data_IF_564306548358
#
_entry.id   IF_564306548358
#
_cell.length_a   1.000
_cell.length_b   1.000
_cell.length_c   1.000
_cell.angle_alpha   90.00
_cell.angle_beta   90.00
_cell.angle_gamma   90.00
#
_symmetry.space_group_name_H-M   'P 1'
#
loop_
_entity.id
_entity.type
_entity.pdbx_description
1 polymer ?
#
# COMPACT_ATOMS: atom_id res chain seq x y z
N UNK A 1 19.48 -12.90 -26.35
CA UNK A 1 18.95 -13.01 -24.83
C UNK A 1 18.41 -14.42 -25.01
N UNK A 2 19.00 -15.72 -24.14
CA UNK A 2 18.20 -16.55 -23.92
C UNK A 2 16.47 -16.45 -23.92
N UNK A 3 15.34 -16.78 -24.52
CA UNK A 3 14.01 -16.80 -24.12
C UNK A 3 13.89 -16.99 -22.85
N UNK A 4 13.97 -17.89 -21.89
CA UNK A 4 14.42 -18.04 -20.74
C UNK A 4 14.28 -16.53 -19.36
N UNK A 5 15.74 -16.08 -20.04
CA UNK A 5 15.90 -14.67 -19.39
C UNK A 5 15.03 -13.22 -19.47
N UNK A 6 14.67 -13.35 -20.97
CA UNK A 6 13.44 -12.70 -20.74
C UNK A 6 12.38 -12.79 -19.97
N UNK A 7 11.66 -14.30 -20.32
CA UNK A 7 10.52 -14.17 -19.16
C UNK A 7 11.05 -14.06 -17.69
N UNK A 8 12.12 -14.50 -16.85
CA UNK A 8 12.88 -14.07 -15.73
C UNK A 8 12.60 -12.59 -15.64
N UNK A 9 13.26 -11.92 -16.38
CA UNK A 9 13.10 -10.60 -16.22
C UNK A 9 11.80 -9.63 -16.53
N UNK A 10 10.58 -10.18 -17.40
CA UNK A 10 9.41 -9.64 -17.26
C UNK A 10 8.67 -9.96 -16.34
N UNK A 11 9.16 -11.41 -15.56
CA UNK A 11 8.04 -11.71 -14.30
C UNK A 11 8.78 -11.23 -12.94
N UNK A 12 10.05 -10.85 -12.85
CA UNK A 12 10.45 -9.88 -11.74
C UNK A 12 10.02 -8.76 -11.66
N UNK A 13 9.97 -8.14 -12.93
CA UNK A 13 9.25 -6.66 -13.30
C UNK A 13 8.07 -6.50 -13.06
N UNK A 14 6.70 -7.62 -13.25
CA UNK A 14 5.60 -8.15 -12.74
C UNK A 14 5.46 -8.12 -11.36
N UNK A 15 6.23 -8.70 -10.20
CA UNK A 15 6.44 -8.75 -9.16
C UNK A 15 6.52 -7.68 -8.58
N UNK A 16 7.62 -6.99 -8.98
CA UNK A 16 8.08 -5.79 -8.54
C UNK A 16 7.02 -4.70 -8.67
N UNK A 17 6.46 -4.41 -9.76
CA UNK A 17 5.02 -3.66 -9.97
C UNK A 17 3.66 -3.59 -9.40
N UNK A 18 3.63 -5.12 -8.94
CA UNK A 18 2.57 -5.68 -8.68
C UNK A 18 2.84 -5.26 -6.73
N UNK A 19 4.03 -5.96 -6.41
CA UNK A 19 4.25 -5.53 -4.80
C UNK A 19 4.62 -3.91 -4.52
N UNK A 20 4.92 -2.71 -5.10
CA UNK A 20 4.51 -1.12 -4.98
C UNK A 20 3.38 -1.13 -5.64
N UNK A 21 2.33 -1.70 -5.87
CA UNK A 21 0.96 -0.98 -6.45
C UNK A 21 0.24 -1.73 -5.09
N UNK A 22 0.44 -3.08 -4.35
CA UNK A 22 -0.04 -3.52 -3.32
C UNK A 22 -0.03 -2.38 -2.08
N UNK A 23 1.23 -2.16 -1.86
CA UNK A 23 1.97 -0.91 -0.80
C UNK A 23 1.03 0.15 -0.92
N UNK A 24 1.02 0.50 -1.98
CA UNK A 24 0.52 1.74 -2.53
C UNK A 24 -1.11 2.06 -2.21
N UNK A 25 -1.60 0.95 -2.66
CA UNK A 25 -3.05 1.59 -3.07
C UNK A 25 -4.18 1.61 -1.97
N UNK A 26 -3.68 0.86 -0.28
CA UNK A 26 -4.31 1.17 0.92
C UNK A 26 -3.98 3.05 1.37
N UNK A 27 -2.88 2.90 0.69
CA UNK A 27 -2.58 4.51 0.54
C UNK A 27 -2.98 5.71 -0.27
N UNK A 28 -2.91 5.30 -1.13
CA UNK A 28 -4.14 6.17 -2.57
C UNK A 28 -5.48 6.11 -2.10
N UNK A 29 -6.10 5.02 -1.54
CA UNK A 29 -7.26 5.50 -0.82
C UNK A 29 -7.64 6.65 0.37
N UNK A 30 -6.83 6.64 0.83
CA UNK A 30 -6.79 7.15 1.98
C UNK A 30 -6.25 8.82 1.83
N UNK A 31 -5.00 9.03 1.17
CA UNK A 31 -4.59 10.54 0.14
C UNK A 31 -5.42 11.01 -0.60
N UNK A 32 -5.82 9.85 -1.35
CA UNK A 32 -6.52 10.36 -2.89
C UNK A 32 -7.82 11.00 -2.56
N UNK A 33 -8.40 10.61 -1.21
CA UNK A 33 -9.79 10.99 -1.30
C UNK A 33 -10.11 12.03 -0.11
N UNK A 34 -8.72 12.33 0.65
CA UNK A 34 -8.77 13.13 1.98
C UNK A 34 -7.75 13.78 1.91
N UNK A 35 -6.75 13.87 1.62
CA UNK A 35 -5.08 14.50 1.35
C UNK A 35 -4.44 13.99 2.85
N UNK A 36 -5.05 13.36 3.26
CA UNK A 36 -4.65 13.13 4.82
C UNK A 36 -2.83 12.20 4.44
N UNK A 37 -2.08 12.36 5.04
CA UNK A 37 -0.94 12.20 5.35
C UNK A 37 -0.81 11.40 6.06
N UNK A 38 -0.42 10.01 6.01
CA UNK A 38 -0.78 8.78 7.42
C UNK A 38 1.35 8.56 7.38
N UNK A 39 1.91 8.88 8.09
CA UNK A 39 3.08 8.68 8.58
C UNK A 39 3.23 7.41 9.39
N UNK A 40 1.95 6.65 9.29
CA UNK A 40 1.97 5.43 10.43
C UNK A 40 1.57 4.44 9.17
N UNK A 41 1.58 4.65 7.86
CA UNK A 41 1.36 3.63 6.48
C UNK A 41 2.03 2.35 6.62
N UNK A 42 3.29 2.67 7.09
CA UNK A 42 4.43 1.42 7.02
C UNK A 42 3.96 0.22 8.59
N UNK A 43 3.06 1.09 9.65
CA UNK A 43 3.14 0.18 10.67
C UNK A 43 1.95 -0.49 10.39
N UNK A 44 0.51 0.03 9.68
CA UNK A 44 -0.44 -0.62 9.23
C UNK A 44 0.16 -2.09 8.43
N UNK A 45 1.06 -2.02 7.12
CA UNK A 45 2.05 -3.01 6.36
C UNK A 45 2.41 -3.70 7.34
N UNK A 46 3.65 -3.45 8.64
CA UNK A 46 3.92 -4.16 9.60
C UNK A 46 2.65 -4.89 10.93
N UNK A 47 1.64 -4.19 10.78
CA UNK A 47 0.25 -4.94 11.48
C UNK A 47 -0.22 -6.45 10.63
N UNK A 48 -0.46 -5.75 9.56
CA UNK A 48 -1.01 -6.63 8.48
C UNK A 48 -0.02 -8.07 8.51
N UNK A 49 1.12 -8.08 8.64
CA UNK A 49 2.43 -9.30 8.52
C UNK A 49 2.20 -9.96 9.83
N UNK A 50 2.17 -9.18 10.94
CA UNK A 50 1.98 -9.65 12.30
C UNK A 50 0.75 -10.68 12.96
N UNK A 51 -0.48 -9.80 12.64
CA UNK A 51 -1.46 -10.72 12.38
C UNK A 51 -1.62 -11.90 11.83
N UNK A 52 -1.09 -12.21 10.79
CA UNK A 52 -0.35 -12.80 9.98
C UNK A 52 -0.01 -14.15 10.41
N UNK A 53 1.19 -13.57 11.13
CA UNK A 53 1.83 -14.23 11.68
C UNK A 53 1.55 -14.90 12.90
N UNK A 54 0.61 -13.95 13.84
CA UNK A 54 -0.69 -15.05 14.74
C UNK A 54 -1.34 -15.82 14.57
N UNK A 55 -2.08 -15.26 13.44
CA UNK A 55 -3.03 -16.22 12.94
C UNK A 55 -2.43 -17.51 12.46
N UNK A 56 -1.01 -17.58 11.96
CA UNK A 56 -0.62 -19.18 11.10
C UNK A 56 0.12 -19.91 12.19
N UNK A 57 0.19 -19.40 13.69
CA UNK A 57 0.85 -19.84 15.19
C UNK A 57 -0.19 -20.27 16.07
N UNK A 58 -1.91 -19.80 15.86
CA UNK A 58 -2.67 -20.18 16.38
C UNK A 58 -3.25 -21.53 15.64
N UNK A 59 -2.72 -21.64 14.38
CA UNK A 59 -2.92 -23.26 13.48
C UNK A 59 -4.13 -22.51 12.40
N UNK A 60 -3.91 -21.37 11.96
CA UNK A 60 -5.06 -21.27 11.06
C UNK A 60 -4.34 -21.37 9.67
N UNK A 61 -5.41 -21.93 8.79
CA UNK A 61 -4.51 -21.87 7.48
C UNK A 61 -3.87 -20.39 6.95
N UNK A 62 -2.82 -20.29 6.06
CA UNK A 62 -2.10 -19.37 5.89
C UNK A 62 -2.85 -18.26 5.17
N UNK A 63 -3.54 -18.91 4.12
CA UNK A 63 -5.15 -18.15 3.30
C UNK A 63 -6.26 -17.23 4.44
N UNK A 64 -6.49 -17.82 5.46
CA UNK A 64 -7.45 -17.54 6.31
C UNK A 64 -6.77 -16.15 7.07
N UNK A 65 -5.73 -16.62 7.71
CA UNK A 65 -4.95 -16.02 8.24
C UNK A 65 -4.94 -13.99 7.98
N UNK A 66 -4.08 -14.63 6.65
CA UNK A 66 -4.23 -13.25 5.48
C UNK A 66 -5.54 -12.20 4.95
N UNK A 67 -6.25 -13.24 5.33
CA UNK A 67 -7.56 -12.42 5.13
C UNK A 67 -8.40 -11.77 6.09
N UNK A 68 -7.74 -12.62 7.72
CA UNK A 68 -8.06 -12.06 8.74
C UNK A 68 -7.60 -11.24 9.28
N UNK A 69 -6.46 -10.89 8.97
CA UNK A 69 -5.00 -9.82 9.14
C UNK A 69 -5.95 -8.52 8.49
N UNK A 70 -6.09 -8.71 7.28
CA UNK A 70 -7.22 -7.72 6.96
C UNK A 70 -7.84 -7.21 7.39
N UNK A 71 -9.06 -7.72 7.81
CA UNK A 71 -9.82 -7.42 8.13
C UNK A 71 -9.50 -6.50 9.80
N UNK A 72 -8.89 -7.24 10.57
CA UNK A 72 -8.27 -6.75 11.68
C UNK A 72 -7.32 -5.35 11.49
N UNK A 73 -6.73 -5.03 10.59
CA UNK A 73 -6.18 -4.06 10.51
C UNK A 73 -7.36 -2.59 9.99
N UNK A 74 -7.99 -3.23 9.09
CA UNK A 74 -9.46 -2.41 8.50
C UNK A 74 -10.17 -2.22 9.74
N UNK A 75 -10.13 -3.17 10.83
CA UNK A 75 -11.16 -2.71 12.51
C UNK A 75 -10.13 -1.54 12.88
N UNK A 76 -8.62 -1.82 13.24
CA UNK A 76 -8.08 -0.77 13.62
C UNK A 76 -7.76 0.61 12.65
N UNK A 77 -7.87 0.08 11.54
CA UNK A 77 -7.99 1.68 10.79
C UNK A 77 -9.14 2.72 11.22
N UNK A 78 -10.09 2.18 11.33
CA UNK A 78 -11.30 2.75 12.20
C UNK A 78 -11.25 3.09 13.15
N UNK A 79 -10.79 2.65 13.92
CA UNK A 79 -10.62 2.73 15.61
C UNK A 79 -9.65 4.15 15.46
N UNK A 80 -8.36 3.97 14.89
CA UNK A 80 -7.51 5.24 14.73
C UNK A 80 -8.21 6.66 14.25
N UNK A 81 -9.29 6.18 12.62
CA UNK A 81 -9.60 7.35 12.57
C UNK A 81 -10.79 8.32 13.59
N UNK A 82 -11.18 7.18 14.14
CA UNK A 82 -12.55 7.71 14.89
C UNK A 82 -11.99 8.46 16.25
N UNK A 83 -11.15 8.00 16.85
CA UNK A 83 -10.11 8.28 18.03
C UNK A 83 -8.77 9.29 17.60
N UNK A 84 -8.52 9.74 16.35
CA UNK A 84 -7.26 10.31 16.22
C UNK A 84 -7.71 11.39 15.18
N UNK A 85 -7.69 10.82 13.55
CA UNK A 85 -7.48 11.18 12.93
C UNK A 85 -8.69 12.24 12.41
N UNK A 86 -9.65 11.89 12.97
CA UNK A 86 -10.77 12.25 12.74
C UNK A 86 -10.93 13.94 13.23
N UNK A 87 -10.42 14.21 14.47
CA UNK A 87 -9.97 15.47 15.16
C UNK A 87 -9.20 16.72 14.34
N UNK A 88 -8.45 16.22 13.56
CA UNK A 88 -7.61 16.63 12.45
C UNK A 88 -7.75 16.98 11.18
N UNK A 89 -8.36 16.60 10.61
CA UNK A 89 -8.77 17.19 9.27
C UNK A 89 -9.18 18.29 9.45
N UNK A 90 -8.02 18.60 7.93
CA UNK A 90 -7.87 20.28 7.54
C UNK A 90 -6.48 20.42 8.36
N UNK A 91 -6.24 20.11 9.46
CA UNK A 91 -4.48 20.65 9.90
C UNK A 91 -3.19 19.56 9.52
N UNK A 92 -2.50 19.58 8.09
CA UNK A 92 -1.99 18.62 7.62
C UNK A 92 -0.49 18.49 8.73
N UNK A 93 0.00 19.77 9.32
CA UNK A 93 1.05 19.47 10.52
C UNK A 93 0.80 18.70 11.56
N UNK A 94 -0.36 18.69 12.16
CA UNK A 94 -0.61 18.11 13.39
C UNK A 94 -1.10 16.68 13.12
N UNK A 95 -1.53 16.30 11.74
CA UNK A 95 -1.98 14.88 11.13
C UNK A 95 -0.75 14.41 11.23
N UNK A 96 0.22 14.94 10.35
CA UNK A 96 1.32 14.68 10.52
C UNK A 96 2.74 13.64 11.68
N UNK A 97 2.07 14.69 12.72
CA UNK A 97 2.77 14.27 13.84
C UNK A 97 2.18 13.53 14.73
N UNK A 98 0.80 12.90 14.66
CA UNK A 98 0.29 12.46 15.40
C UNK A 98 0.50 11.21 15.04
N UNK A 99 0.13 11.19 13.62
CA UNK A 99 0.42 9.60 12.84
C UNK A 99 1.89 8.80 12.67
N UNK A 100 2.67 10.31 12.99
CA UNK A 100 4.14 9.62 13.54
C UNK A 100 4.27 9.23 14.72
N UNK A 101 3.77 9.43 15.71
CA UNK A 101 3.79 9.13 17.25
C UNK A 101 2.89 8.04 17.33
N UNK A 102 1.95 7.43 16.16
CA UNK A 102 1.12 6.21 16.46
C UNK A 102 2.03 5.23 16.20
N UNK A 103 2.83 5.99 14.86
CA UNK A 103 4.20 4.83 14.17
C UNK A 103 4.81 4.49 15.37
N UNK A 104 6.05 5.23 16.16
CA UNK A 104 6.39 5.04 17.25
C UNK A 104 5.81 4.14 18.42
N UNK A 105 4.59 4.16 18.86
CA UNK A 105 4.08 3.56 19.60
C UNK A 105 3.51 2.43 18.99
N UNK A 106 3.11 2.27 17.51
CA UNK A 106 3.16 0.78 17.07
C UNK A 106 4.08 -0.53 16.95
N UNK A 107 5.64 0.34 16.54
CA UNK A 107 6.60 -0.51 15.98
C UNK A 107 7.02 -0.95 18.16
N UNK A 108 6.87 0.14 19.03
CA UNK A 108 7.43 -0.53 20.21
C UNK A 108 6.73 -1.31 21.22
N UNK A 109 5.60 -1.04 20.73
CA UNK A 109 3.87 -2.30 21.20
C UNK A 109 4.30 -3.67 20.88
N UNK A 110 4.45 -3.46 19.12
CA UNK A 110 4.87 -4.92 18.80
C UNK A 110 6.42 -5.50 18.61
N UNK A 111 7.35 -4.79 19.31
CA UNK A 111 8.63 -5.09 19.74
C UNK A 111 8.62 -5.78 20.80
N UNK A 112 7.58 -4.96 21.96
CA UNK A 112 7.79 -5.68 23.00
C UNK A 112 6.77 -6.83 23.48
N UNK A 113 6.06 -7.34 22.95
CA UNK A 113 5.29 -8.64 22.30
C UNK A 113 5.89 -9.87 21.80
N UNK A 114 6.52 -9.23 20.06
CA UNK A 114 7.44 -10.15 19.55
C UNK A 114 8.66 -10.28 19.73
N UNK A 115 9.30 -9.31 20.31
CA UNK A 115 10.79 -9.09 20.07
C UNK A 115 11.12 -8.66 18.91
N UNK A 116 12.26 -8.41 18.77
CA UNK A 116 12.87 -7.54 17.42
C UNK A 116 13.93 -9.08 16.36
N UNK A 117 13.60 -10.01 16.79
CA UNK A 117 13.92 -10.87 15.81
C UNK A 117 12.88 -11.26 14.75
N UNK A 118 14.02 -11.03 13.74
CA UNK A 118 12.86 -11.90 11.90
C UNK A 118 12.33 -13.08 12.41
N UNK A 119 11.02 -12.76 11.92
CA UNK A 119 9.97 -14.56 11.90
C UNK A 119 9.92 -14.68 10.74
N UNK A 120 10.03 -16.04 9.78
CA UNK A 120 9.53 -16.28 8.73
C UNK A 120 7.94 -17.17 8.91
N UNK A 121 7.22 -16.90 7.79
CA UNK A 121 5.79 -17.41 7.13
C UNK A 121 6.61 -18.33 6.22
N UNK A 122 5.96 -19.52 6.57
CA UNK A 122 6.13 -20.68 5.59
C UNK A 122 5.20 -20.26 4.16
N UNK A 123 6.21 -20.13 2.60
CA UNK A 123 5.37 -20.15 1.80
C UNK A 123 4.57 -20.80 1.14
N UNK A 124 2.99 -20.32 0.94
CA UNK A 124 2.19 -21.25 0.93
C UNK A 124 2.02 -21.92 0.09
N UNK A 125 2.74 -21.77 -1.06
CA UNK A 125 3.16 -21.91 -2.75
C UNK A 125 4.36 -22.82 -2.90
N UNK A 126 4.87 -23.82 -3.62
CA UNK A 126 6.73 -24.28 -3.95
C UNK A 126 6.88 -23.40 -5.22
N UNK A 127 8.08 -23.63 -5.30
CA UNK A 127 8.85 -23.09 -6.59
C UNK A 127 8.43 -23.74 -7.65
N UNK A 128 8.69 -22.82 -9.26
CA UNK A 128 9.19 -23.78 -10.54
C UNK A 128 9.70 -23.20 -11.40
N UNK A 129 10.81 -23.98 -12.03
CA UNK A 129 11.47 -23.77 -12.97
C UNK A 129 11.36 -23.57 -14.20
N UNK A 130 12.49 -22.30 -14.59
CA UNK A 130 12.14 -22.09 -15.84
C UNK A 130 13.58 -21.99 -16.67
N UNK A 131 14.10 -23.05 -17.42
CA UNK A 131 15.22 -23.46 -17.64
C UNK A 131 16.34 -23.42 -16.30
N UNK A 132 17.33 -22.50 -16.47
CA UNK A 132 18.11 -22.28 -14.97
C UNK A 132 17.40 -21.86 -13.74
N UNK A 133 16.45 -21.01 -14.12
CA UNK A 133 16.15 -20.23 -12.94
C UNK A 133 14.97 -20.86 -12.09
N UNK A 134 14.90 -20.41 -10.87
CA UNK A 134 14.29 -21.08 -9.73
C UNK A 134 12.88 -19.77 -9.58
N UNK A 135 11.88 -19.75 -10.03
CA UNK A 135 10.86 -18.79 -9.58
C UNK A 135 10.07 -19.12 -8.24
N UNK A 136 9.54 -18.26 -7.40
CA UNK A 136 8.57 -18.42 -6.72
C UNK A 136 7.17 -18.37 -7.50
N UNK A 137 6.01 -19.32 -7.24
CA UNK A 137 4.93 -19.40 -7.59
C UNK A 137 3.89 -18.15 -6.65
N UNK A 138 4.67 -17.93 -5.65
CA UNK A 138 4.07 -16.81 -5.12
C UNK A 138 3.89 -15.91 -5.71
N UNK A 139 4.81 -15.46 -6.44
CA UNK A 139 4.69 -14.41 -7.23
C UNK A 139 3.69 -13.66 -8.32
N UNK A 140 3.36 -15.32 -8.23
CA UNK A 140 1.62 -15.55 -9.33
C UNK A 140 0.48 -14.82 -8.38
N UNK A 141 0.62 -15.27 -7.11
CA UNK A 141 0.00 -15.24 -5.59
C UNK A 141 -0.27 -13.33 -5.82
N UNK A 142 1.06 -12.82 -5.63
CA UNK A 142 1.09 -11.12 -5.23
C UNK A 142 0.37 -10.93 -6.76
N UNK A 143 1.18 -11.30 -7.99
CA UNK A 143 0.63 -9.96 -9.15
C UNK A 143 -0.83 -10.77 -9.05
N UNK A 144 -1.72 -11.59 -8.90
CA UNK A 144 -3.39 -11.37 -9.10
C UNK A 144 -3.77 -11.23 -7.68
N UNK A 145 -3.19 -10.99 -6.89
CA UNK A 145 -3.74 -10.10 -5.70
C UNK A 145 -3.75 -8.80 -5.75
N UNK A 146 -2.27 -8.18 -6.37
CA UNK A 146 -2.91 -6.14 -6.99
C UNK A 146 -3.54 -6.04 -8.18
N UNK A 147 -3.64 -7.45 -8.85
CA UNK A 147 -4.83 -6.88 -9.69
C UNK A 147 -6.14 -7.41 -9.33
N UNK A 148 -6.61 -7.80 -8.51
CA UNK A 148 -7.55 -7.88 -7.82
C UNK A 148 -7.94 -6.81 -6.97
N UNK A 149 -6.98 -6.22 -6.07
CA UNK A 149 -6.74 -5.11 -5.17
C UNK A 149 -7.14 -4.43 -6.17
N UNK A 150 -6.57 -3.77 -7.04
CA UNK A 150 -6.28 -2.62 -8.18
C UNK A 150 -8.28 -2.75 -8.47
N UNK A 151 -8.87 -3.16 -9.10
CA UNK A 151 -10.33 -3.93 -9.66
C UNK A 151 -10.74 -3.81 -8.58
N UNK A 152 -10.71 -4.05 -7.51
CA UNK A 152 -12.28 -4.14 -6.27
C UNK A 152 -12.04 -2.80 -5.89
N UNK A 153 -10.52 -1.99 -5.82
CA UNK A 153 -10.54 -0.68 -5.33
C UNK A 153 -11.41 -0.01 -6.45
N UNK A 154 -11.05 0.11 -7.96
CA UNK A 154 -11.58 0.73 -8.72
C UNK A 154 -13.34 0.40 -8.83
N UNK A 155 -13.28 -0.81 -8.44
CA UNK A 155 -15.22 -1.25 -8.52
C UNK A 155 -15.87 -0.27 -7.38
N UNK A 156 -15.48 -0.08 -6.14
CA UNK A 156 -16.16 -0.16 -5.47
C UNK A 156 -16.16 1.51 -5.68
N UNK A 157 -15.23 1.86 -6.06
CA UNK A 157 -14.91 3.50 -5.87
C UNK A 157 -16.14 4.02 -7.45
N UNK A 158 -16.04 3.45 -8.40
CA UNK A 158 -16.59 4.02 -9.24
C UNK A 158 -18.34 3.36 -9.20
N UNK A 159 -18.41 2.14 -8.92
CA UNK A 159 -19.35 1.58 -9.27
C UNK A 159 -20.41 1.92 -8.30
N UNK A 160 -20.27 1.78 -6.53
CA UNK A 160 -20.66 1.57 -5.38
C UNK A 160 -21.57 3.16 -4.97
N UNK A 161 -22.77 3.00 -4.32
CA UNK A 161 -23.18 4.11 -4.13
C UNK A 161 -22.26 4.61 -2.55
N UNK A 162 -21.42 3.86 -2.10
CA UNK A 162 -20.32 4.33 -1.22
C UNK A 162 -19.10 5.19 -1.95
N UNK A 163 -19.08 4.82 -3.04
CA UNK A 163 -17.51 5.70 -3.78
C UNK A 163 -18.08 6.90 -4.71
N UNK A 164 -19.92 6.83 -4.70
CA UNK A 164 -20.58 7.85 -5.33
C UNK A 164 -20.30 9.17 -4.18
N UNK A 165 -20.43 8.31 -2.71
CA UNK A 165 -20.80 9.54 -1.68
C UNK A 165 -19.34 10.23 -1.72
N UNK A 166 -18.09 9.00 -1.30
CA UNK A 166 -16.86 9.40 -0.90
C UNK A 166 -16.47 10.78 -2.22
N UNK A 167 -16.99 10.24 -3.44
CA UNK A 167 -16.37 11.33 -4.58
C UNK A 167 -16.53 12.63 -4.01
N UNK A 168 -18.30 12.77 -3.74
CA UNK A 168 -19.16 14.19 -3.53
C UNK A 168 -18.60 14.73 -1.90
N UNK A 169 -18.13 14.02 -1.18
CA UNK A 169 -17.62 14.63 -0.18
C UNK A 169 -15.55 15.00 -0.16
N UNK A 170 -14.87 14.40 -1.39
CA UNK A 170 -13.91 14.91 -1.64
C UNK A 170 -14.24 16.30 -2.41
N UNK A 171 -15.24 16.31 -2.97
CA UNK A 171 -15.28 17.39 -3.73
C UNK A 171 -15.60 18.78 -2.71
N UNK A 172 -16.58 18.55 -2.44
CA UNK A 172 -17.39 19.68 -1.50
C UNK A 172 -17.63 19.11 0.10
N UNK A 173 -16.79 18.79 1.36
CA UNK A 173 -17.50 18.86 2.26
C UNK A 173 -19.11 19.27 2.65
N UNK A 174 -18.38 20.51 2.73
CA UNK A 174 -19.82 21.16 3.57
C UNK A 174 -21.05 21.28 2.05
N UNK A 175 -20.94 20.81 1.02
CA UNK A 175 -22.29 20.46 0.00
C UNK A 175 -22.82 19.24 0.01
N UNK A 176 -21.76 18.06 0.21
CA UNK A 176 -22.42 17.07 0.53
C UNK A 176 -22.91 16.91 1.84
N UNK A 177 -22.87 17.34 2.81
CA UNK A 177 -23.26 17.78 4.58
C UNK A 177 -24.76 18.34 4.03
N UNK A 178 -24.67 19.74 3.23
CA UNK A 178 -25.96 20.30 3.09
C UNK A 178 -26.76 19.02 2.41
N UNK A 179 -26.51 18.31 1.50
CA UNK A 179 -27.40 17.39 0.54
C UNK A 179 -27.51 15.83 1.54
N UNK A 180 -26.97 15.66 2.92
CA UNK A 180 -27.23 15.36 3.89
C UNK A 180 -26.53 13.61 3.87
N UNK A 181 -25.11 14.01 3.14
CA UNK A 181 -24.40 13.00 3.77
C UNK A 181 -23.47 12.98 4.78
N UNK A 182 -23.32 12.12 5.23
CA UNK A 182 -22.79 11.15 6.58
C UNK A 182 -21.58 11.56 5.89
N UNK A 183 -20.11 12.58 6.29
CA UNK A 183 -19.13 12.80 5.59
C UNK A 183 -17.86 11.97 6.45
N UNK A 184 -18.50 12.39 8.20
CA UNK A 184 -18.08 11.79 9.25
C UNK A 184 -17.61 10.19 9.12
N UNK A 185 -19.21 9.27 8.30
CA UNK A 185 -19.29 7.89 8.38
C UNK A 185 -18.22 7.81 7.35
N UNK A 186 -18.48 8.36 5.97
CA UNK A 186 -17.48 8.08 4.71
C UNK A 186 -16.12 8.43 5.20
N UNK A 187 -15.93 9.17 5.68
CA UNK A 187 -14.63 9.41 6.15
C UNK A 187 -13.53 8.03 7.13
N UNK A 188 -14.64 7.54 8.11
CA UNK A 188 -14.30 6.50 8.57
C UNK A 188 -14.01 5.10 7.78
N UNK A 189 -15.17 5.15 7.05
CA UNK A 189 -15.20 3.61 5.96
C UNK A 189 -13.66 3.86 5.32
N UNK A 190 -13.70 5.11 4.40
CA UNK A 190 -12.16 5.47 3.50
C UNK A 190 -10.86 4.88 4.57
N UNK A 191 -11.05 5.63 5.31
CA UNK A 191 -9.99 4.94 6.14
C UNK A 191 -9.77 3.50 6.58
N UNK A 192 -10.50 3.00 7.18
CA UNK A 192 -10.85 1.67 7.61
C UNK A 192 -10.60 1.17 6.33
N UNK A 193 -10.76 0.76 5.30
CA UNK A 193 -11.07 0.22 3.60
C UNK A 193 -9.42 0.23 3.33
N UNK A 194 -9.12 1.54 3.25
CA UNK A 194 -7.61 1.92 2.99
C UNK A 194 -6.10 1.12 4.15
N UNK A 195 -6.90 1.13 5.44
CA UNK A 195 -6.03 0.46 6.01
C UNK A 195 -6.09 -1.01 6.09
N UNK A 196 -7.45 -1.52 5.67
CA UNK A 196 -7.79 -3.36 5.22
C UNK A 196 -6.83 -3.42 4.12
N UNK A 197 -6.50 -2.31 2.96
CA UNK A 197 -6.30 -3.00 1.85
C UNK A 197 -4.39 -2.89 2.38
N UNK A 198 -4.36 -1.85 3.07
CA UNK A 198 -2.57 -1.58 3.83
C UNK A 198 -2.00 -3.05 4.56
N UNK A 199 -3.28 -3.38 5.20
CA UNK A 199 -3.08 -4.71 6.17
C UNK A 199 -3.07 -5.88 4.98
N UNK A 200 -3.90 -5.93 4.21
CA UNK A 200 -3.63 -7.22 3.22
C UNK A 200 -2.48 -6.96 2.19
N UNK A 201 -1.68 -6.22 1.99
CA UNK A 201 -0.62 -6.03 1.34
C UNK A 201 0.62 -6.43 2.24
N UNK A 202 0.54 -5.99 3.79
CA UNK A 202 1.27 -6.81 4.68
C UNK A 202 1.55 -8.22 4.73
N UNK A 203 0.09 -8.68 4.89
CA UNK A 203 -0.25 -10.03 5.04
C UNK A 203 0.30 -10.80 3.87
N UNK A 204 0.07 -10.38 2.83
CA UNK A 204 0.89 -11.22 1.49
C UNK A 204 2.12 -10.62 1.98
N UNK A 205 3.07 -9.74 1.91
CA UNK A 205 4.16 -9.47 1.62
C UNK A 205 4.64 -10.46 2.79
N UNK A 206 4.52 -10.98 4.05
CA UNK A 206 5.03 -11.31 4.84
C UNK A 206 6.26 -12.74 5.08
N UNK A 207 5.59 -13.36 3.73
CA UNK A 207 6.27 -14.82 3.52
C UNK A 207 7.31 -14.65 3.08
N UNK A 208 7.17 -13.04 1.89
CA UNK A 208 8.48 -13.39 0.96
C UNK A 208 9.60 -12.42 1.78
N UNK A 209 8.88 -11.59 2.67
CA UNK A 209 10.59 -10.37 2.81
C UNK A 209 10.75 -10.63 4.14
N UNK A 210 9.61 -11.61 5.56
CA UNK A 210 9.99 -11.83 6.58
C UNK A 210 9.00 -10.63 7.27
N UNK A 211 9.21 -11.05 8.73
CA UNK A 211 7.88 -10.39 9.57
C UNK A 211 9.09 -9.72 10.91
N UNK A 212 9.32 -8.19 10.94
CA UNK A 212 9.97 -7.87 11.53
C UNK A 212 9.23 -6.15 11.84
N UNK A 213 10.15 -5.81 13.53
CA UNK A 213 8.86 -4.76 14.03
C UNK A 213 9.05 -3.43 13.01
N UNK A 214 10.28 -3.43 12.42
CA UNK A 214 10.78 -2.10 11.47
C UNK A 214 10.21 -2.53 10.22
N UNK A 215 9.97 -3.78 9.43
CA UNK A 215 9.55 -3.90 7.69
C UNK A 215 8.50 -3.01 7.01
N UNK A 216 7.38 -2.20 8.66
CA UNK A 216 6.96 -1.45 7.67
C UNK A 216 7.57 -0.08 7.30
N UNK A 217 9.00 0.30 8.12
CA UNK A 217 9.56 1.67 7.39
C UNK A 217 10.46 1.29 6.04
N UNK A 218 10.49 0.19 5.42
CA UNK A 218 10.82 0.21 3.94
C UNK A 218 10.33 0.32 2.70
N UNK A 219 8.74 0.32 3.48
CA UNK A 219 8.17 0.61 2.03
C UNK A 219 7.11 1.89 1.82
N UNK A 220 7.68 2.45 3.86
CA UNK A 220 6.49 4.10 3.77
C UNK A 220 6.94 4.68 2.66
N UNK A 221 8.29 5.42 2.41
CA UNK A 221 8.69 6.12 1.13
C UNK A 221 8.70 6.29 0.00
N UNK A 222 8.69 4.61 -0.81
CA UNK A 222 8.10 3.60 -1.59
C UNK A 222 6.47 3.97 -1.87
N UNK A 223 5.65 4.09 -1.05
CA UNK A 223 4.60 4.56 -1.64
C UNK A 223 3.99 5.86 -1.26
N UNK A 224 4.57 6.77 -0.76
CA UNK A 224 4.40 8.10 -1.13
C UNK A 224 4.23 8.50 -2.60
N UNK A 225 5.95 8.13 -2.25
CA UNK A 225 6.71 8.44 -3.80
C UNK A 225 5.64 8.06 -4.65
N UNK A 226 5.05 6.67 -4.88
CA UNK A 226 4.29 6.00 -6.14
C UNK A 226 3.29 7.08 -5.93
N UNK A 227 2.67 7.52 -4.55
CA UNK A 227 0.70 8.24 -4.80
C UNK A 227 1.13 9.80 -5.26
N UNK A 228 1.95 10.12 -5.04
CA UNK A 228 2.05 11.20 -5.22
C UNK A 228 2.72 11.61 -6.48
N UNK A 229 3.32 11.19 -7.43
CA UNK A 229 3.48 10.25 -8.90
C UNK A 229 2.27 10.00 -9.39
N UNK A 230 1.41 9.23 -8.90
CA UNK A 230 0.35 8.75 -9.61
C UNK A 230 -0.81 10.19 -10.00
N UNK A 231 -0.76 11.11 -8.70
CA UNK A 231 -1.48 12.43 -8.59
C UNK A 231 -2.91 12.02 -8.49
N UNK A 232 -3.91 12.99 -8.18
CA UNK A 232 -5.21 13.20 -8.54
C UNK A 232 -6.40 11.80 -8.43
N UNK A 233 -5.73 11.16 -9.72
CA UNK A 233 -6.79 10.14 -9.90
C UNK A 233 -5.99 8.60 -9.46
N UNK A 234 -6.67 8.68 -8.02
CA UNK A 234 -5.86 7.29 -7.11
C UNK A 234 -5.79 6.24 -7.25
N UNK A 235 -6.51 5.45 -7.87
CA UNK A 235 -6.35 4.30 -8.30
C UNK A 235 -5.59 4.39 -9.77
N UNK A 236 -6.13 5.01 -10.89
CA UNK A 236 -5.55 4.69 -12.44
C UNK A 236 -3.90 5.50 -12.16
N UNK A 237 -3.71 6.58 -11.27
CA UNK A 237 -2.29 6.99 -11.21
C UNK A 237 -1.48 6.14 -9.99
N UNK A 238 -2.38 5.99 -9.32
CA UNK A 238 -1.04 4.74 -8.25
C UNK A 238 -1.05 3.02 -9.39
N UNK A 239 -1.86 3.13 -10.50
CA UNK A 239 -1.13 1.62 -11.34
C UNK A 239 0.33 2.54 -12.04
N UNK A 240 -0.30 3.59 -12.73
CA UNK A 240 0.43 3.64 -13.76
C UNK A 240 1.59 4.52 -13.11
N UNK A 241 1.64 5.28 -11.71
CA UNK A 241 2.92 4.85 -11.23
C UNK A 241 3.49 3.55 -10.48
N UNK A 242 3.12 3.27 -10.02
CA UNK A 242 3.54 1.88 -9.90
C UNK A 242 3.96 1.19 -11.41
N UNK A 243 3.78 1.19 -12.31
CA UNK A 243 4.45 0.73 -13.69
C UNK A 243 5.70 1.23 -14.12
N UNK A 244 5.81 2.84 -13.76
CA UNK A 244 6.81 3.49 -14.18
C UNK A 244 7.59 3.36 -12.99
N UNK A 245 7.33 3.19 -11.90
CA UNK A 245 8.35 3.76 -10.94
C UNK A 245 9.03 1.84 -10.54
N UNK A 246 8.30 1.34 -10.62
CA UNK A 246 8.60 0.00 -10.63
C UNK A 246 9.63 -0.88 -11.47
N UNK A 247 8.85 -0.19 -12.64
CA UNK A 247 10.06 -0.83 -13.51
C UNK A 247 11.53 0.08 -13.40
N UNK A 248 11.55 1.36 -13.27
CA UNK A 248 13.18 2.09 -13.11
C UNK A 248 13.84 1.33 -11.46
N UNK A 249 13.04 0.57 -10.65
CA UNK A 249 13.37 0.57 -9.28
C UNK A 249 13.50 -1.23 -9.64
N UNK A 250 13.43 -2.27 -10.90
CA UNK A 250 13.78 -3.69 -11.45
C UNK A 250 14.87 -2.91 -12.14
N UNK A 251 14.85 -2.12 -13.12
CA UNK A 251 15.82 -2.19 -13.64
C UNK A 251 17.36 -1.91 -13.04
N UNK A 252 17.21 -0.93 -11.61
CA UNK A 252 17.92 -0.35 -10.81
C UNK A 252 18.72 -1.68 -10.33
N UNK A 253 17.66 -2.61 -9.73
CA UNK A 253 18.01 -3.44 -8.63
C UNK A 253 18.73 -4.74 -9.55
N UNK A 254 18.15 -4.75 -11.18
CA UNK A 254 19.20 -6.38 -11.48
C UNK A 254 20.43 -5.77 -12.52
N UNK A 255 20.52 -4.75 -12.19
CA UNK A 255 21.87 -4.05 -12.89
C UNK A 255 23.19 -3.33 -11.73
N UNK A 256 22.21 -3.29 -10.83
CA UNK A 256 23.24 -2.80 -9.81
C UNK A 256 22.94 -3.84 -8.37
N UNK A 257 22.31 -2.96 -7.24
CA UNK A 257 21.73 -3.80 -6.29
C UNK A 257 20.60 -3.24 -5.71
N UNK A 258 19.71 -4.11 -4.92
CA UNK A 258 18.20 -3.66 -4.36
C UNK A 258 17.91 -2.05 -3.76
N UNK A 259 19.67 -2.02 -3.21
CA UNK A 259 19.33 -0.38 -2.53
C UNK A 259 19.55 0.46 -3.63
N UNK A 260 20.31 0.24 -4.50
CA UNK A 260 20.16 1.10 -5.71
C UNK A 260 19.02 1.32 -6.36
N UNK A 261 18.34 0.40 -6.64
CA UNK A 261 17.37 0.33 -7.46
C UNK A 261 15.83 1.44 -6.43
N UNK A 262 16.29 0.80 -5.63
CA UNK A 262 15.19 1.77 -4.37
C UNK A 262 15.97 3.61 -4.74
N UNK A 263 16.91 3.58 -4.53
CA UNK A 263 17.38 4.96 -4.81
C UNK A 263 16.95 5.68 -6.19
N UNK A 264 17.09 5.14 -6.83
CA UNK A 264 17.00 5.31 -8.63
C UNK A 264 15.38 5.40 -8.55
N UNK A 265 14.25 5.11 -7.76
CA UNK A 265 12.96 4.82 -7.73
C UNK A 265 12.80 6.22 -7.32
N UNK A 266 13.39 6.74 -5.64
CA UNK A 266 12.96 7.51 -5.42
C UNK A 266 13.09 8.75 -6.35
N UNK A 267 15.26 9.13 -6.42
CA UNK A 267 15.30 10.11 -7.52
C UNK A 267 14.47 10.17 -8.61
N UNK A 268 13.54 8.85 -9.21
CA UNK A 268 12.86 9.67 -10.63
C UNK A 268 11.67 10.04 -9.97
N UNK A 269 10.80 9.85 -9.17
CA UNK A 269 9.91 9.94 -8.44
C UNK A 269 9.86 11.85 -8.31
N UNK A 270 10.97 12.21 -7.54
CA UNK A 270 11.57 14.04 -7.50
C UNK A 270 11.82 14.27 -8.71
N UNK A 271 12.30 14.10 -9.35
CA UNK A 271 12.70 14.06 -11.08
C UNK A 271 11.44 14.47 -11.60
N UNK A 272 9.95 13.74 -11.60
CA UNK A 272 8.99 13.45 -12.82
C UNK A 272 8.09 14.44 -11.75
N UNK A 273 8.10 14.71 -10.17
CA UNK A 273 7.62 15.92 -9.53
C UNK A 273 8.05 17.12 -9.96
N UNK A 274 9.07 17.40 -10.47
CA UNK A 274 9.90 19.04 -10.55
C UNK A 274 9.37 18.88 -12.28
N UNK A 275 9.01 18.31 -13.13
CA UNK A 275 8.19 18.43 -14.69
C UNK A 275 6.97 18.41 -14.51
N UNK A 276 6.13 17.55 -13.64
CA UNK A 276 4.89 16.75 -13.53
C UNK A 276 4.32 17.39 -12.36
N UNK A 277 4.62 18.49 -11.26
CA UNK A 277 4.31 18.86 -9.70
C UNK A 277 2.76 18.43 -9.52
N UNK A 278 1.73 18.33 -11.02
CA UNK A 278 0.38 17.25 -10.55
C UNK A 278 0.17 15.63 -10.81
N UNK A 279 1.54 15.39 -10.97
CA UNK A 279 1.54 13.80 -11.10
C UNK A 279 1.28 13.93 -12.29
N UNK A 280 1.23 12.17 -12.50
CA UNK A 280 0.85 11.28 -14.03
C UNK A 280 -0.10 11.45 -14.86
N UNK A 281 -1.43 11.87 -13.56
CA UNK A 281 -2.76 11.80 -14.32
C UNK A 281 -3.57 12.98 -13.82
N UNK A 282 -2.32 14.53 -13.63
CA UNK A 282 -3.31 16.02 -13.62
C UNK A 282 -2.94 16.37 -14.99
N UNK A 283 -4.21 16.81 -14.98
CA UNK A 283 -4.20 17.39 -16.24
C UNK A 283 -3.43 19.29 -15.99
N UNK A 284 -2.73 18.73 -17.13
CA UNK A 284 -2.10 20.45 -17.35
C UNK A 284 -3.02 21.15 -17.92
N UNK A 285 -3.18 21.99 -16.59
CA UNK A 285 -3.71 23.49 -17.12
C UNK A 285 -3.19 24.18 -17.58
N UNK A 286 -3.29 24.42 -19.20
CA UNK A 286 -2.87 25.69 -19.88
C UNK A 286 -3.16 27.11 -19.55
N UNK A 287 -1.73 27.22 -18.97
CA UNK A 287 -1.54 28.35 -19.06
C UNK A 287 -1.14 29.20 -19.95
#
# INVERSE_FOLDING_TARGET
MAPDRLFNLGFDLASTISILALVSLGLAVIFGMRGVINLAHGEFIMLGAFATLTGVRSGLNTWLAMAAAAAVVGVFGIVVERLIIRHLYGRLADTMLATWGLSLIMVQAVQNRYGSVTEGIPVPVGNFTVGEFSMSKYNFVLISAAAVGVLATYTIMRRTRYGLLARAATQSETMAEGLGVNTSGVNMWTFGLGSALTGAAGALLAPVVGVIPTMGQTFVARAFMTVIVGGPSFVAGTVSASGLLGFIENVGTNWFTPVIGQAMLLMAAIVILRFLPQGLTGTRLRR
#
